data_IF_516625434276
#
_entry.id   IF_516625434276
#
_cell.length_a   1.000
_cell.length_b   1.000
_cell.length_c   1.000
_cell.angle_alpha   90.00
_cell.angle_beta   90.00
_cell.angle_gamma   90.00
#
_symmetry.space_group_name_H-M   'P 1'
#
loop_
_entity.id
_entity.type
_entity.pdbx_description
1 polymer ?
#
# COMPACT_ATOMS: atom_id res chain seq x y z
N UNK A 1 14.02 41.86 5.77
CA UNK A 1 15.24 42.60 6.94
C UNK A 1 14.51 43.22 8.28
N UNK A 2 15.35 43.55 9.08
CA UNK A 2 14.74 44.43 10.67
C UNK A 2 14.58 45.72 10.65
N UNK A 3 13.78 46.16 11.34
CA UNK A 3 13.57 47.43 11.83
C UNK A 3 12.66 47.31 13.33
N UNK A 4 13.41 48.36 14.02
CA UNK A 4 13.10 48.54 15.23
C UNK A 4 11.63 49.24 15.49
N UNK A 5 10.40 48.42 16.17
CA UNK A 5 9.52 48.81 16.05
C UNK A 5 8.64 48.89 17.53
N UNK A 6 7.87 49.64 17.95
CA UNK A 6 7.06 49.88 19.61
C UNK A 6 6.36 48.34 19.91
N UNK A 7 6.19 47.94 18.86
CA UNK A 7 5.35 46.14 19.18
C UNK A 7 4.74 46.01 17.78
N UNK A 8 4.43 44.30 18.01
CA UNK A 8 4.20 43.43 17.17
C UNK A 8 2.83 43.95 16.39
N UNK A 9 2.29 45.10 16.45
CA UNK A 9 0.70 45.37 15.81
C UNK A 9 1.73 46.01 14.45
N UNK A 10 2.63 46.80 15.34
CA UNK A 10 3.79 47.50 14.07
C UNK A 10 4.25 46.99 12.98
N UNK A 11 4.14 45.48 13.50
CA UNK A 11 4.80 44.71 12.13
C UNK A 11 4.13 43.94 11.36
N UNK A 12 2.60 44.01 11.39
CA UNK A 12 2.03 43.99 10.83
C UNK A 12 1.77 44.67 9.80
N UNK A 13 1.95 46.38 9.86
CA UNK A 13 1.60 47.49 8.91
C UNK A 13 3.26 47.53 7.83
N UNK A 14 4.23 46.88 8.80
CA UNK A 14 5.55 46.97 8.10
C UNK A 14 5.57 46.18 7.49
N UNK A 15 5.12 44.56 7.04
CA UNK A 15 5.18 43.88 6.53
C UNK A 15 3.66 43.67 5.96
N UNK A 16 2.96 44.52 5.97
CA UNK A 16 1.58 44.92 4.71
C UNK A 16 2.34 45.44 3.83
N UNK A 17 3.06 47.27 4.24
CA UNK A 17 3.63 47.70 3.43
C UNK A 17 4.55 47.34 2.38
N UNK A 18 5.11 46.19 3.06
CA UNK A 18 6.44 45.52 1.82
C UNK A 18 5.63 44.03 1.42
N UNK A 19 4.79 44.06 1.10
CA UNK A 19 3.53 43.22 0.46
C UNK A 19 4.52 44.12 -1.62
N UNK A 20 4.93 42.47 -2.00
CA UNK A 20 4.59 40.91 -1.93
C UNK A 20 5.76 40.51 -1.38
N UNK A 21 7.08 41.34 -0.68
CA UNK A 21 8.06 40.73 -0.64
C UNK A 21 8.17 40.52 1.20
N UNK A 22 7.27 40.70 1.48
CA UNK A 22 6.70 39.76 3.31
C UNK A 22 6.30 39.29 3.63
N UNK A 23 6.60 38.00 3.60
CA UNK A 23 5.55 36.49 3.80
C UNK A 23 5.53 36.01 5.24
N UNK A 24 6.16 36.41 6.16
CA UNK A 24 6.22 36.68 7.44
C UNK A 24 6.79 37.65 8.49
N UNK A 25 6.74 37.74 9.47
CA UNK A 25 7.18 38.02 10.51
C UNK A 25 7.91 37.96 11.59
N UNK A 26 8.67 38.26 12.48
CA UNK A 26 9.30 37.95 13.60
C UNK A 26 9.74 39.16 14.26
N UNK A 27 9.06 39.29 15.41
CA UNK A 27 8.88 40.69 16.59
C UNK A 27 9.78 39.96 17.94
N UNK A 28 11.02 40.69 17.97
CA UNK A 28 12.14 40.56 18.95
C UNK A 28 11.98 41.07 20.12
N UNK A 29 11.41 40.83 21.00
CA UNK A 29 10.77 41.55 22.39
C UNK A 29 12.16 42.49 23.24
N UNK A 30 13.04 41.12 23.13
CA UNK A 30 14.70 41.21 23.60
C UNK A 30 15.54 40.04 23.08
N UNK A 31 16.46 40.55 22.50
CA UNK A 31 17.16 39.88 21.84
C UNK A 31 19.01 39.92 22.39
N UNK A 32 19.09 38.44 22.64
CA UNK A 32 20.66 37.85 22.92
C UNK A 32 21.24 36.74 22.44
N UNK A 33 21.98 36.36 22.93
CA UNK A 33 22.99 35.02 22.25
C UNK A 33 22.31 34.16 22.33
N UNK A 34 21.18 33.97 22.76
CA UNK A 34 20.64 32.50 23.34
C UNK A 34 19.77 32.42 22.50
N UNK A 35 19.13 33.32 21.50
CA UNK A 35 17.85 33.29 20.61
C UNK A 35 18.79 33.83 19.13
N UNK A 36 20.08 34.36 19.24
CA UNK A 36 20.40 33.92 17.91
C UNK A 36 20.57 36.02 17.40
N UNK A 37 19.71 36.62 18.02
CA UNK A 37 19.48 38.37 17.98
C UNK A 37 20.19 39.27 18.94
N UNK A 38 22.00 39.51 19.35
CA UNK A 38 22.06 40.06 20.31
C UNK A 38 22.40 40.87 20.06
N UNK A 39 21.13 41.65 21.17
CA UNK A 39 21.33 43.42 21.06
C UNK A 39 20.12 44.15 20.11
N UNK A 40 19.16 42.94 19.78
CA UNK A 40 18.05 43.74 19.26
C UNK A 40 16.88 43.83 20.32
N UNK A 41 16.25 44.93 20.34
CA UNK A 41 15.44 44.62 21.55
C UNK A 41 14.14 45.60 20.62
N UNK A 42 12.91 45.17 20.70
CA UNK A 42 11.77 45.29 19.93
C UNK A 42 11.88 45.55 18.45
N UNK A 43 12.08 44.79 17.85
CA UNK A 43 13.22 44.64 16.59
C UNK A 43 11.92 43.85 16.20
N UNK A 44 11.07 44.18 14.65
CA UNK A 44 10.81 43.08 13.41
C UNK A 44 11.70 42.61 12.02
N UNK A 45 11.44 41.88 12.21
CA UNK A 45 12.26 41.40 11.08
C UNK A 45 11.33 40.44 9.92
N UNK A 46 11.33 41.46 9.00
CA UNK A 46 10.27 40.80 7.75
C UNK A 46 11.23 39.75 7.31
N UNK A 47 10.78 38.55 7.04
CA UNK A 47 11.24 36.96 6.15
C UNK A 47 10.28 36.91 4.57
N UNK A 48 11.14 36.73 3.58
CA UNK A 48 10.78 36.40 2.42
C UNK A 48 10.40 35.04 2.04
N UNK A 49 10.62 34.12 2.78
CA UNK A 49 10.58 32.58 2.97
C UNK A 49 9.83 32.67 4.97
N UNK A 50 9.05 31.44 4.73
CA UNK A 50 8.52 30.70 5.86
C UNK A 50 9.45 29.84 6.06
N UNK A 51 8.96 29.42 7.56
CA UNK A 51 8.37 28.72 8.45
C UNK A 51 8.69 29.17 9.83
N UNK A 52 8.51 28.83 11.25
CA UNK A 52 8.19 28.14 11.62
C UNK A 52 6.62 28.23 12.86
N UNK A 53 5.88 27.14 12.84
CA UNK A 53 5.55 26.24 13.89
C UNK A 53 4.07 26.75 14.64
N UNK A 54 2.53 26.52 14.14
CA UNK A 54 1.89 26.91 14.88
C UNK A 54 0.85 27.10 15.95
N UNK A 55 1.79 26.77 17.35
CA UNK A 55 1.35 26.51 18.41
C UNK A 55 1.46 28.05 19.78
N UNK A 56 1.45 28.97 18.81
CA UNK A 56 1.69 29.76 20.07
C UNK A 56 1.04 31.59 19.24
N UNK A 57 0.98 31.43 18.30
CA UNK A 57 1.15 32.92 18.16
C UNK A 57 -0.43 33.57 17.33
N UNK A 58 -0.91 33.95 18.44
CA UNK A 58 -2.32 34.04 18.05
C UNK A 58 -2.34 36.22 17.32
N UNK A 59 -1.50 36.56 17.42
CA UNK A 59 -1.38 38.32 16.90
C UNK A 59 -0.81 38.53 15.53
N UNK A 60 -0.72 38.01 14.67
CA UNK A 60 -1.13 38.42 12.96
C UNK A 60 -1.47 37.57 12.35
N UNK A 61 -2.76 36.88 12.01
CA UNK A 61 -3.90 36.75 11.14
C UNK A 61 -3.49 37.83 9.97
N UNK A 62 -1.88 37.85 8.90
CA UNK A 62 -2.02 38.46 7.68
C UNK A 62 -3.09 38.40 6.90
N UNK A 63 -4.23 37.99 6.76
CA UNK A 63 -5.43 37.72 5.76
C UNK A 63 -4.82 36.32 4.93
N UNK A 64 -3.58 35.98 5.06
CA UNK A 64 -2.89 34.96 3.56
C UNK A 64 -3.62 33.63 4.59
N UNK A 65 -4.62 33.16 3.80
CA UNK A 65 -5.01 31.86 4.35
C UNK A 65 -4.10 30.86 3.50
N UNK A 66 -4.14 30.03 4.57
CA UNK A 66 -2.94 28.44 4.40
C UNK A 66 -4.33 27.27 4.30
N UNK A 67 -5.52 27.50 3.48
CA UNK A 67 -6.44 26.32 3.47
C UNK A 67 -6.55 25.10 2.88
N UNK A 68 -6.35 24.55 3.69
CA UNK A 68 -6.01 22.68 3.72
C UNK A 68 -7.55 22.16 3.25
N UNK A 69 -7.34 21.64 2.07
CA UNK A 69 -8.40 20.10 2.08
C UNK A 69 -7.35 18.95 1.85
N UNK A 70 -8.15 17.97 2.71
CA UNK A 70 -7.76 16.53 2.21
C UNK A 70 -8.74 15.53 1.19
N UNK A 71 -7.59 15.05 0.50
CA UNK A 71 -8.92 13.98 -0.01
C UNK A 71 -9.56 13.23 0.13
N UNK A 72 -11.04 12.87 -0.14
CA UNK A 72 -11.60 12.07 0.59
C UNK A 72 -12.43 12.56 1.81
N UNK A 73 -12.43 13.76 2.19
CA UNK A 73 -12.81 14.75 3.35
C UNK A 73 -13.45 15.47 2.96
N UNK A 74 -14.76 16.37 3.45
CA UNK A 74 -15.60 17.32 3.14
C UNK A 74 -14.57 18.48 3.76
N UNK A 75 -14.69 19.58 2.63
CA UNK A 75 -13.40 20.66 2.77
C UNK A 75 -14.66 22.08 2.93
N UNK A 76 -14.39 22.85 3.68
CA UNK A 76 -14.56 24.50 3.75
C UNK A 76 -13.15 24.99 3.61
N UNK A 77 -13.77 25.89 3.08
CA UNK A 77 -12.45 27.04 2.67
C UNK A 77 -13.07 28.59 3.24
N UNK A 78 -12.23 29.14 4.00
CA UNK A 78 -12.18 30.79 4.74
C UNK A 78 -11.61 31.66 4.11
N UNK A 79 -12.44 32.79 4.14
CA UNK A 79 -11.48 33.78 3.77
C UNK A 79 -11.58 34.86 5.01
N UNK A 80 -10.86 35.84 5.28
CA UNK A 80 -11.04 36.52 6.42
C UNK A 80 -11.33 37.86 5.61
N UNK A 81 -11.87 38.68 6.48
CA UNK A 81 -11.49 39.72 5.33
C UNK A 81 -12.74 41.04 6.04
N UNK A 82 -13.34 41.96 5.67
CA UNK A 82 -14.23 43.15 5.99
C UNK A 82 -14.74 43.39 4.93
N UNK A 83 -16.31 43.42 5.06
CA UNK A 83 -17.15 43.68 3.60
C UNK A 83 -17.40 42.20 3.04
N UNK A 84 -17.40 41.41 3.31
CA UNK A 84 -17.87 40.45 2.91
C UNK A 84 -18.94 39.83 2.73
N UNK A 85 -19.68 39.58 1.25
CA UNK A 85 -20.90 39.18 0.85
C UNK A 85 -21.13 37.75 1.00
N UNK A 86 -22.58 37.23 0.76
CA UNK A 86 -22.68 36.15 0.30
C UNK A 86 -22.96 35.48 -1.00
N UNK A 87 -22.66 36.84 -1.85
CA UNK A 87 -22.11 36.94 -3.55
C UNK A 87 -21.09 36.16 -3.62
N UNK A 88 -19.94 36.70 -2.89
CA UNK A 88 -18.34 36.80 -3.13
C UNK A 88 -18.19 35.16 -3.19
N UNK A 89 -17.45 35.13 -4.26
CA UNK A 89 -16.88 33.68 -4.55
C UNK A 89 -15.12 33.88 -4.57
N UNK A 90 -14.68 32.32 -4.30
CA UNK A 90 -13.22 31.80 -3.84
C UNK A 90 -13.19 30.98 -5.80
N UNK A 91 -11.93 31.11 -5.95
CA UNK A 91 -11.72 30.04 -7.15
C UNK A 91 -9.89 29.69 -6.46
N UNK A 92 -9.66 28.55 -6.50
CA UNK A 92 -8.49 27.58 -6.55
C UNK A 92 -7.97 27.53 -7.94
N UNK A 93 -6.62 27.68 -8.22
CA UNK A 93 -6.01 27.92 -9.39
C UNK A 93 -4.77 26.87 -9.37
N UNK A 94 -3.98 25.87 -10.40
CA UNK A 94 -3.08 25.35 -10.16
C UNK A 94 -1.81 26.56 -10.84
N UNK A 95 -2.13 28.23 -11.06
CA UNK A 95 -0.72 28.68 -11.57
C UNK A 95 -0.41 29.40 -10.08
N UNK A 96 0.70 29.87 -10.18
CA UNK A 96 1.32 31.43 -8.92
C UNK A 96 0.45 32.40 -8.29
N UNK A 97 -0.38 32.55 -9.69
CA UNK A 97 -0.76 33.93 -9.99
C UNK A 97 -2.55 33.63 -10.39
N UNK A 98 -3.59 34.77 -9.23
CA UNK A 98 -4.62 34.74 -9.77
C UNK A 98 -4.79 35.63 -10.81
N UNK A 99 -5.97 35.41 -11.71
CA UNK A 99 -6.57 36.19 -12.61
C UNK A 99 -5.66 35.42 -14.25
N UNK A 100 -5.18 34.18 -14.04
CA UNK A 100 -4.63 33.29 -15.31
C UNK A 100 -5.92 33.01 -15.60
N UNK A 101 -6.39 32.80 -17.10
CA UNK A 101 -7.61 32.27 -17.82
C UNK A 101 -7.88 30.74 -17.33
N UNK A 102 -9.01 30.08 -17.88
CA UNK A 102 -9.63 29.15 -17.52
C UNK A 102 -8.49 27.78 -17.53
N UNK A 103 -7.94 27.74 -18.39
CA UNK A 103 -6.84 26.68 -18.25
C UNK A 103 -6.05 26.43 -17.02
N UNK A 104 -6.29 27.34 -16.09
CA UNK A 104 -5.31 27.76 -14.56
C UNK A 104 -6.29 26.94 -13.70
N UNK A 105 -7.64 26.86 -14.02
CA UNK A 105 -8.38 26.20 -12.79
C UNK A 105 -8.19 24.70 -12.20
N UNK A 106 -8.01 24.97 -10.90
CA UNK A 106 -8.11 23.03 -10.39
C UNK A 106 -8.98 22.90 -10.46
N UNK A 107 -9.16 21.37 -10.60
CA UNK A 107 -10.45 20.61 -10.72
C UNK A 107 -10.10 19.43 -9.97
N UNK A 108 -11.04 18.89 -9.16
CA UNK A 108 -11.22 17.35 -8.22
C UNK A 108 -12.97 17.73 -8.37
N UNK A 109 -12.67 16.01 -8.62
CA UNK A 109 -14.57 15.38 -8.77
C UNK A 109 -15.18 15.79 -7.43
N UNK A 110 -16.42 16.60 -7.21
CA UNK A 110 -16.74 16.41 -5.74
C UNK A 110 -16.39 17.69 -5.30
N UNK A 111 -15.68 18.44 -5.87
CA UNK A 111 -15.31 19.90 -5.77
C UNK A 111 -15.65 21.02 -6.20
N UNK A 112 -16.79 21.72 -6.29
CA UNK A 112 -17.56 22.80 -6.66
C UNK A 112 -16.31 23.56 -6.67
N UNK A 113 -15.61 24.91 -8.02
CA UNK A 113 -14.83 25.17 -8.06
C UNK A 113 -14.78 26.01 -9.28
N UNK A 114 -15.38 27.39 -9.57
CA UNK A 114 -15.30 28.24 -8.50
C UNK A 114 -16.21 27.94 -7.29
N UNK A 115 -16.45 28.60 -6.08
CA UNK A 115 -17.19 28.69 -4.84
C UNK A 115 -17.75 30.11 -4.62
N UNK A 116 -19.15 30.20 -4.31
CA UNK A 116 -19.68 31.58 -3.04
C UNK A 116 -19.58 30.93 -2.10
N UNK A 117 -20.02 31.95 -1.11
CA UNK A 117 -20.11 31.97 0.47
C UNK A 117 -21.04 31.44 0.56
N UNK A 118 -21.30 30.26 1.40
CA UNK A 118 -21.93 29.62 2.34
C UNK A 118 -22.49 30.58 3.20
N UNK A 119 -21.74 30.99 3.99
CA UNK A 119 -22.01 31.66 5.17
C UNK A 119 -20.89 32.50 5.33
N UNK A 120 -21.59 34.21 6.14
CA UNK A 120 -20.81 35.38 5.79
C UNK A 120 -21.23 35.59 7.16
N UNK A 121 -20.05 36.39 7.92
CA UNK A 121 -20.10 36.84 9.56
C UNK A 121 -19.27 38.28 9.28
N UNK A 122 -19.30 39.37 10.11
CA UNK A 122 -18.77 40.73 9.72
C UNK A 122 -17.36 40.41 9.52
N UNK A 123 -16.04 39.14 9.46
CA UNK A 123 -14.84 39.44 9.39
C UNK A 123 -14.72 37.76 8.71
N UNK A 124 -15.42 36.86 8.43
CA UNK A 124 -15.15 35.81 7.66
C UNK A 124 -15.78 35.20 7.04
N UNK A 125 -15.80 34.88 5.85
CA UNK A 125 -17.21 34.25 4.69
C UNK A 125 -16.45 33.00 4.86
N UNK A 126 -17.64 31.40 4.71
CA UNK A 126 -16.78 30.25 4.48
C UNK A 126 -17.57 29.69 3.36
N UNK A 127 -16.55 28.88 2.69
CA UNK A 127 -17.02 28.38 1.28
C UNK A 127 -16.76 27.09 1.38
N UNK A 128 -17.92 26.05 1.39
CA UNK A 128 -17.84 24.80 1.69
C UNK A 128 -17.97 24.15 0.19
N UNK A 129 -16.55 24.06 -0.31
CA UNK A 129 -15.95 23.58 -1.25
C UNK A 129 -16.29 21.93 -1.70
N UNK A 130 -17.10 21.08 -0.39
CA UNK A 130 -17.16 19.75 -0.85
C UNK A 130 -16.47 18.82 -0.57
N UNK A 131 -16.55 17.78 -0.83
CA UNK A 131 -15.50 16.81 -0.99
C UNK A 131 -14.99 16.03 -2.03
N UNK A 132 -13.55 16.39 -2.16
CA UNK A 132 -12.86 15.64 -3.36
C UNK A 132 -12.70 14.45 -3.23
N UNK A 133 -12.73 13.70 -4.28
CA UNK A 133 -13.20 12.12 -4.51
C UNK A 133 -11.57 11.67 -4.87
N UNK A 134 -11.36 12.53 -5.88
CA UNK A 134 -9.60 12.12 -6.77
C UNK A 134 -9.42 13.52 -7.20
N UNK A 135 -8.04 13.29 -6.99
CA UNK A 135 -7.26 14.76 -8.19
C UNK A 135 -5.61 14.70 -7.58
N UNK A 136 -5.04 15.60 -8.69
CA UNK A 136 -3.77 15.72 -7.97
C UNK A 136 -3.50 16.58 -6.81
N UNK A 137 -2.97 16.27 -5.83
CA UNK A 137 -2.39 16.72 -4.92
C UNK A 137 -1.17 17.75 -5.14
N UNK A 138 -0.81 18.69 -4.37
CA UNK A 138 0.10 20.21 -4.41
C UNK A 138 -0.68 21.19 -3.93
N UNK A 139 -0.08 22.37 -3.44
CA UNK A 139 0.16 23.04 -3.58
C UNK A 139 -0.47 24.46 -4.58
N UNK A 140 -1.59 25.26 -4.39
CA UNK A 140 -2.37 25.90 -5.67
C UNK A 140 -2.37 27.62 -4.82
N UNK A 141 -3.02 28.46 -5.65
CA UNK A 141 -3.33 29.84 -5.36
C UNK A 141 -4.70 29.65 -5.39
N UNK A 142 -5.18 30.61 -3.88
CA UNK A 142 -6.97 30.71 -3.37
C UNK A 142 -6.93 32.28 -4.15
N UNK A 143 -7.64 32.22 -4.80
CA UNK A 143 -8.00 33.56 -5.49
C UNK A 143 -9.53 33.78 -4.87
N UNK A 144 -9.86 34.98 -4.69
CA UNK A 144 -11.13 35.81 -4.76
C UNK A 144 -11.18 36.67 -5.87
N UNK A 145 -13.02 36.85 -5.61
CA UNK A 145 -13.41 37.87 -6.58
C UNK A 145 -14.94 38.18 -5.49
N UNK A 146 -15.39 39.67 -6.09
CA UNK A 146 -16.25 39.56 -5.55
C UNK A 146 -17.92 39.68 -6.19
N UNK A 147 -18.69 38.30 -5.77
CA UNK A 147 -19.96 38.22 -6.64
C UNK A 147 -19.23 36.94 -7.95
N UNK A 148 -19.98 36.03 -8.88
CA UNK A 148 -19.86 35.45 -9.30
C UNK A 148 -18.91 36.05 -10.39
N UNK A 149 -18.07 34.99 -11.12
CA UNK A 149 -17.36 35.49 -12.67
C UNK A 149 -16.42 34.54 -12.89
N UNK A 150 -15.75 34.86 -14.49
CA UNK A 150 -15.22 33.95 -15.11
C UNK A 150 -13.29 33.93 -14.52
N UNK A 151 -12.83 32.73 -14.46
CA UNK A 151 -11.68 32.41 -14.09
C UNK A 151 -10.66 33.92 -14.02
N UNK A 152 -10.60 34.33 -15.24
CA UNK A 152 -9.88 36.16 -15.78
C UNK A 152 -9.91 36.72 -14.15
N UNK A 153 -11.46 36.91 -14.03
CA UNK A 153 -12.04 37.64 -13.14
C UNK A 153 -11.55 37.95 -11.77
N UNK A 154 -11.07 36.60 -11.56
CA UNK A 154 -10.69 36.01 -10.17
C UNK A 154 -8.76 36.98 -9.58
N UNK A 155 -8.90 37.96 -9.85
CA UNK A 155 -7.33 38.90 -10.02
C UNK A 155 -6.74 38.77 -8.75
N UNK A 156 -7.48 38.37 -7.46
CA UNK A 156 -7.21 39.13 -6.00
C UNK A 156 -6.58 37.81 -5.49
N UNK A 157 -5.19 37.26 -5.24
CA UNK A 157 -4.46 36.69 -4.16
C UNK A 157 -5.06 36.56 -2.87
N UNK A 158 -5.65 35.73 -2.00
CA UNK A 158 -5.89 36.05 -1.06
C UNK A 158 -4.73 34.99 -0.02
N UNK A 159 -4.41 33.81 -0.73
CA UNK A 159 -3.68 32.65 0.15
C UNK A 159 -3.20 31.81 -0.74
N UNK A 160 -2.53 30.62 -0.03
CA UNK A 160 -2.58 29.26 -0.63
C UNK A 160 -3.68 28.54 -0.61
N UNK A 161 -3.48 27.03 -1.03
CA UNK A 161 -4.87 25.99 -1.20
C UNK A 161 -3.56 24.82 -1.17
N UNK A 162 -3.68 24.20 -0.45
CA UNK A 162 -2.82 23.04 -0.27
C UNK A 162 -4.24 22.00 -0.33
N UNK A 163 -4.16 20.89 -1.12
CA UNK A 163 -4.73 19.80 -1.57
C UNK A 163 -3.96 18.47 -0.91
N UNK A 164 -4.33 18.07 0.16
CA UNK A 164 -3.54 17.11 0.79
C UNK A 164 -3.96 15.93 0.52
N UNK A 165 -2.67 15.08 0.18
CA UNK A 165 -2.75 13.38 0.03
C UNK A 165 -2.07 12.26 -0.35
N UNK A 166 -2.10 11.38 -0.81
CA UNK A 166 -1.16 10.56 -1.67
C UNK A 166 -1.12 11.00 -3.07
N UNK A 167 0.08 11.21 -3.58
CA UNK A 167 -0.05 10.93 -5.28
C UNK A 167 -0.33 9.66 -5.74
N UNK A 168 -0.13 9.60 -6.83
CA UNK A 168 -1.15 8.86 -8.14
C UNK A 168 -0.16 8.14 -8.80
N UNK A 169 -0.49 6.99 -9.34
CA UNK A 169 0.35 5.48 -10.50
C UNK A 169 1.39 4.84 -9.68
N UNK A 170 0.82 4.34 -8.21
CA UNK A 170 2.08 3.66 -7.62
C UNK A 170 2.19 2.66 -8.16
N UNK A 171 2.86 1.89 -8.06
CA UNK A 171 3.18 0.56 -8.39
C UNK A 171 3.72 0.08 -6.28
N UNK A 172 2.34 -0.50 -6.11
CA UNK A 172 3.03 -1.37 -5.11
C UNK A 172 2.48 -3.06 -4.96
N UNK A 173 3.38 -3.89 -4.24
CA UNK A 173 3.77 -5.09 -4.27
C UNK A 173 4.14 -5.82 -2.81
N UNK A 174 3.41 -6.42 -2.32
CA UNK A 174 3.68 -7.86 -1.14
C UNK A 174 3.68 -8.68 -1.60
N UNK A 175 5.25 -9.81 -0.69
CA UNK A 175 5.17 -11.22 -0.97
C UNK A 175 4.69 -12.08 -0.02
N UNK A 176 3.85 -12.73 -0.28
CA UNK A 176 3.60 -14.00 0.21
C UNK A 176 4.43 -14.83 1.35
N UNK A 177 4.49 -14.38 2.53
CA UNK A 177 5.43 -14.78 3.59
C UNK A 177 6.28 -13.80 4.49
N UNK A 178 6.34 -12.78 3.54
CA UNK A 178 7.30 -11.83 4.07
C UNK A 178 6.26 -10.56 4.63
N UNK A 179 6.78 -9.96 5.71
CA UNK A 179 5.99 -8.38 5.82
C UNK A 179 5.56 -7.31 5.10
N UNK A 180 4.33 -6.84 5.03
CA UNK A 180 3.81 -6.28 4.02
C UNK A 180 3.76 -4.94 4.36
N UNK A 181 4.57 -4.29 4.08
CA UNK A 181 4.79 -3.02 4.35
C UNK A 181 4.36 -2.27 2.83
N UNK A 182 3.67 -0.95 3.34
CA UNK A 182 3.38 -0.20 1.95
C UNK A 182 3.99 1.13 2.82
N UNK A 183 4.17 1.84 1.51
CA UNK A 183 4.38 3.21 1.75
C UNK A 183 4.10 3.92 0.12
N UNK A 184 3.50 5.13 0.76
CA UNK A 184 2.52 6.02 -0.17
C UNK A 184 2.89 7.26 0.22
N UNK A 185 4.10 7.55 -0.94
CA UNK A 185 4.36 9.65 -0.69
C UNK A 185 2.94 10.27 -1.03
N UNK A 186 3.09 10.87 -0.68
CA UNK A 186 1.53 12.63 -0.80
C UNK A 186 2.48 13.82 -0.62
N UNK A 187 1.06 14.60 -0.09
CA UNK A 187 1.26 16.26 0.14
C UNK A 187 0.90 16.12 1.61
N UNK A 188 1.97 16.74 2.38
CA UNK A 188 1.12 16.92 3.57
C UNK A 188 0.32 15.56 4.56
N UNK A 189 0.79 14.11 4.27
CA UNK A 189 0.26 13.42 5.24
C UNK A 189 0.68 13.78 6.67
N UNK A 190 1.83 14.20 6.93
CA UNK A 190 2.50 14.09 8.21
C UNK A 190 1.74 14.60 9.66
N UNK A 191 0.40 14.89 9.66
CA UNK A 191 -0.50 15.97 10.84
C UNK A 191 -1.72 15.00 10.93
N UNK A 192 -1.84 13.44 10.96
CA UNK A 192 -2.97 13.27 10.97
C UNK A 192 -2.94 11.88 10.87
N UNK A 193 -1.94 10.90 11.15
CA UNK A 193 -1.91 8.97 11.10
C UNK A 193 -3.28 8.27 11.05
N UNK A 194 -3.97 8.98 12.17
CA UNK A 194 -5.38 8.16 12.76
C UNK A 194 -6.25 8.37 11.36
N UNK A 195 -6.36 8.83 10.69
CA UNK A 195 -7.13 9.10 10.07
C UNK A 195 -6.68 8.27 8.00
N UNK A 196 -5.84 8.07 8.45
CA UNK A 196 -5.41 7.50 6.65
C UNK A 196 -5.64 5.98 6.88
N UNK A 197 -6.38 5.59 6.00
CA UNK A 197 -6.63 4.54 5.84
C UNK A 197 -6.46 4.11 4.12
N UNK A 198 -6.07 2.65 3.76
CA UNK A 198 -5.50 2.17 2.89
C UNK A 198 -6.33 0.72 2.58
N UNK A 199 -7.11 0.29 1.16
CA UNK A 199 -7.97 -0.49 0.87
C UNK A 199 -7.00 -1.35 -0.40
N UNK A 200 -6.84 -2.10 -0.22
CA UNK A 200 -6.94 -3.44 -1.37
C UNK A 200 -7.84 -4.03 -1.90
N UNK A 201 -8.16 -3.42 -3.80
CA UNK A 201 -9.43 -4.02 -3.98
C UNK A 201 -8.99 -5.23 -5.25
N UNK A 202 -10.21 -5.84 -5.81
CA UNK A 202 -10.06 -6.54 -6.90
C UNK A 202 -10.30 -5.30 -8.11
N UNK A 203 -9.27 -5.32 -9.05
CA UNK A 203 -9.31 -4.55 -10.52
C UNK A 203 -9.64 -5.58 -11.79
N UNK A 204 -10.71 -5.09 -12.07
CA UNK A 204 -11.47 -5.87 -12.67
C UNK A 204 -11.06 -5.14 -14.40
N UNK A 205 -10.25 -4.52 -14.17
CA UNK A 205 -9.96 -3.71 -15.50
C UNK A 205 -11.01 -3.09 -16.24
N UNK A 206 -12.21 -2.63 -15.58
CA UNK A 206 -13.29 -2.33 -16.53
C UNK A 206 -13.77 -0.67 -16.14
N UNK A 207 -12.29 -0.01 -15.49
CA UNK A 207 -12.66 1.28 -14.89
C UNK A 207 -11.35 1.71 -13.64
N UNK A 208 -12.34 2.52 -13.00
CA UNK A 208 -11.97 3.85 -11.82
C UNK A 208 -11.95 2.19 -11.08
N UNK A 209 -11.11 1.41 -10.15
CA UNK A 209 -11.42 0.32 -9.44
C UNK A 209 -11.64 0.50 -8.06
N UNK A 210 -11.42 2.13 -7.53
CA UNK A 210 -12.04 2.76 -6.29
C UNK A 210 -13.13 3.50 -6.12
N UNK A 211 -14.27 2.49 -5.99
CA UNK A 211 -15.45 3.05 -6.22
C UNK A 211 -16.78 2.26 -5.44
N UNK A 212 -18.02 3.04 -4.66
CA UNK A 212 -18.94 2.24 -4.24
C UNK A 212 -19.36 0.97 -4.75
N UNK A 213 -19.19 -0.16 -4.53
CA UNK A 213 -18.88 -1.48 -5.03
C UNK A 213 -17.64 -2.26 -5.18
N UNK A 214 -16.77 -1.37 -4.59
CA UNK A 214 -15.16 -2.44 -5.30
C UNK A 214 -15.28 -3.20 -3.77
N UNK A 215 -14.85 -4.45 -4.09
CA UNK A 215 -14.56 -5.97 -3.83
C UNK A 215 -13.24 -5.87 -3.28
N UNK A 216 -13.40 -6.26 -1.81
CA UNK A 216 -12.04 -5.81 -1.09
C UNK A 216 -11.21 -6.76 -1.56
N UNK A 217 -9.74 -7.04 -1.49
CA UNK A 217 -9.19 -8.01 -1.76
C UNK A 217 -9.08 -9.10 -0.31
N UNK A 218 -9.07 -10.04 -0.75
CA UNK A 218 -9.30 -11.01 0.97
C UNK A 218 -7.44 -11.42 0.77
N UNK A 219 -6.78 -11.80 1.51
CA UNK A 219 -5.74 -12.18 1.80
C UNK A 219 -5.48 -12.82 3.40
N UNK A 220 -5.26 -14.40 3.43
CA UNK A 220 -4.89 -14.89 4.71
C UNK A 220 -3.70 -13.74 5.21
N UNK A 221 -4.02 -13.66 6.97
CA UNK A 221 -2.88 -12.76 8.06
C UNK A 221 -2.65 -11.58 7.43
N UNK A 222 -3.37 -10.96 5.96
CA UNK A 222 -2.82 -9.42 5.56
C UNK A 222 -4.00 -8.83 6.00
N UNK A 223 -3.84 -7.65 6.43
CA UNK A 223 -5.25 -6.29 7.28
C UNK A 223 -5.78 -6.01 6.17
N UNK A 224 -6.51 -5.91 5.93
CA UNK A 224 -7.42 -4.98 4.73
C UNK A 224 -8.32 -4.63 5.12
N UNK A 225 -9.11 -3.38 5.14
CA UNK A 225 -8.27 -1.85 5.17
C UNK A 225 -7.27 -1.80 6.44
N UNK A 226 -6.22 -1.30 6.03
CA UNK A 226 -5.14 -1.13 7.28
C UNK A 226 -5.41 0.93 7.53
N UNK A 227 -5.08 0.75 8.50
CA UNK A 227 -4.65 2.20 9.06
C UNK A 227 -3.19 2.58 8.74
N UNK A 228 -2.69 3.69 8.82
CA UNK A 228 -1.10 4.13 8.45
C UNK A 228 -0.52 4.15 10.13
N UNK A 229 0.70 3.75 9.87
CA UNK A 229 1.49 3.66 11.21
C UNK A 229 1.98 5.36 11.22
N UNK A 230 1.62 5.43 12.86
CA UNK A 230 2.42 6.63 13.15
C UNK A 230 4.09 6.48 13.46
N UNK A 231 4.13 6.99 12.31
CA UNK A 231 5.93 6.77 12.06
C UNK A 231 6.35 8.66 11.93
N UNK A 232 6.03 9.67 12.18
CA UNK A 232 6.06 11.01 11.98
C UNK A 232 5.95 11.16 10.25
N UNK A 233 6.13 10.21 9.60
CA UNK A 233 5.73 10.31 8.07
C UNK A 233 4.47 10.29 7.81
N UNK A 234 3.73 9.38 8.18
CA UNK A 234 2.31 9.17 7.86
C UNK A 234 1.97 8.50 6.83
N UNK A 235 3.18 7.71 6.27
CA UNK A 235 2.82 7.06 4.76
C UNK A 235 3.07 5.76 4.75
N UNK A 236 3.26 5.17 5.32
CA UNK A 236 3.45 3.62 5.56
C UNK A 236 2.13 2.92 6.11
N UNK A 237 1.92 2.04 5.72
CA UNK A 237 1.39 0.99 6.15
C UNK A 237 1.48 -0.37 6.14
N UNK A 238 1.73 -0.58 7.84
CA UNK A 238 1.88 -2.53 7.77
C UNK A 238 0.98 -3.42 8.03
N UNK A 239 0.31 -3.95 6.99
CA UNK A 239 -0.77 -4.76 6.84
C UNK A 239 -0.60 -5.91 7.06
N UNK A 240 0.64 -6.64 7.42
CA UNK A 240 1.31 -7.77 8.24
C UNK A 240 1.65 -8.75 7.35
N UNK A 241 1.33 -10.35 7.77
CA UNK A 241 1.97 -10.80 6.51
C UNK A 241 1.57 -11.91 5.51
N UNK A 242 1.50 -11.59 4.37
CA UNK A 242 0.19 -12.56 3.62
C UNK A 242 0.81 -13.81 3.72
N UNK A 243 -0.17 -14.64 4.38
CA UNK A 243 0.40 -16.38 3.36
C UNK A 243 -0.35 -17.05 2.56
N UNK A 244 -1.66 -16.63 2.11
CA UNK A 244 -2.71 -16.65 0.60
C UNK A 244 -3.36 -16.07 -0.25
N UNK A 245 -3.62 -16.07 -0.77
CA UNK A 245 -4.16 -15.28 -1.60
C UNK A 245 -4.21 -15.38 -3.18
N UNK A 246 -5.21 -15.07 -4.18
CA UNK A 246 -4.71 -15.16 -5.66
C UNK A 246 -3.71 -14.07 -6.23
N UNK A 247 -2.49 -14.89 -6.50
CA UNK A 247 -1.38 -14.03 -7.00
C UNK A 247 -1.38 -13.81 -8.49
N UNK A 248 -2.31 -14.50 -9.42
CA UNK A 248 -3.09 -14.09 -10.71
C UNK A 248 -3.66 -13.19 -10.73
N UNK A 249 -4.61 -12.77 -9.44
CA UNK A 249 -5.51 -11.52 -10.00
C UNK A 249 -4.95 -10.15 -10.02
N UNK A 250 -5.22 -8.96 -10.67
CA UNK A 250 -4.77 -7.93 -10.21
C UNK A 250 -5.86 -7.19 -9.74
N UNK A 251 -5.24 -6.13 -8.64
CA UNK A 251 -5.34 -5.36 -8.00
C UNK A 251 -5.34 -4.13 -7.84
N UNK A 252 -5.93 -3.19 -6.80
CA UNK A 252 -5.78 -1.62 -6.94
C UNK A 252 -5.55 -1.03 -5.32
N UNK A 253 -5.05 -0.14 -5.20
CA UNK A 253 -4.81 0.10 -3.97
C UNK A 253 -5.95 1.90 -4.02
N UNK A 254 -6.44 2.11 -3.10
CA UNK A 254 -7.58 2.66 -2.64
C UNK A 254 -7.31 3.87 -1.61
N UNK A 255 -7.45 4.73 -1.35
CA UNK A 255 -7.12 5.69 -0.26
C UNK A 255 -8.57 6.57 0.09
N UNK A 256 -8.67 6.57 1.49
CA UNK A 256 -9.01 7.37 1.82
C UNK A 256 -8.98 8.11 3.53
N UNK A 257 -9.16 9.28 3.58
CA UNK A 257 -9.14 10.00 5.40
C UNK A 257 -10.52 9.77 6.32
N UNK A 258 -9.90 9.39 7.01
CA UNK A 258 -10.96 9.05 8.00
C UNK A 258 -12.59 8.35 7.53
N UNK A 259 -12.52 6.93 6.96
CA UNK A 259 -13.48 6.38 5.73
C UNK A 259 -14.43 5.59 7.27
N UNK A 260 -15.68 5.92 6.74
CA UNK A 260 -17.07 5.73 7.59
C UNK A 260 -17.17 4.13 7.12
N UNK A 261 -17.24 4.04 5.24
CA UNK A 261 -17.43 2.86 5.02
C UNK A 261 -16.79 2.56 3.64
N UNK A 262 -16.58 0.84 3.40
CA UNK A 262 -16.00 1.24 1.71
C UNK A 262 -16.30 1.74 0.40
N UNK A 263 -17.07 2.97 0.00
CA UNK A 263 -17.65 3.60 -0.34
C UNK A 263 -16.36 4.71 -0.36
N UNK A 264 -16.62 4.95 0.77
CA UNK A 264 -15.28 6.31 1.07
C UNK A 264 -13.85 6.04 0.44
N UNK A 265 -13.59 5.17 0.03
CA UNK A 265 -12.20 5.13 -0.75
C UNK A 265 -12.18 5.05 -2.05
N UNK A 266 -12.11 6.80 -2.41
CA UNK A 266 -12.20 7.03 -3.84
C UNK A 266 -11.20 7.62 -4.20
N UNK A 267 -10.15 7.43 -3.89
CA UNK A 267 -9.28 7.80 -4.42
C UNK A 267 -8.40 7.07 -4.76
N UNK A 268 -8.04 6.49 -5.86
CA UNK A 268 -7.10 5.24 -6.75
C UNK A 268 -5.86 6.06 -6.66
N UNK A 269 -4.77 5.47 -5.29
CA UNK A 269 -3.21 5.59 -5.71
C UNK A 269 -2.45 4.79 -6.61
N UNK A 270 -2.97 3.50 -7.11
CA UNK A 270 -2.38 2.71 -7.87
C UNK A 270 -2.45 1.53 -7.76
N UNK A 271 -1.79 0.48 -8.65
CA UNK A 271 -1.93 -0.78 -8.82
C UNK A 271 -1.29 -1.70 -7.58
N UNK A 272 -1.76 -2.94 -7.21
CA UNK A 272 -0.99 -3.67 -6.44
C UNK A 272 -0.60 -5.10 -6.60
N UNK A 273 0.13 -5.38 -6.68
CA UNK A 273 0.65 -7.02 -7.00
C UNK A 273 1.12 -7.63 -5.79
N UNK A 274 0.31 -8.75 -5.46
CA UNK A 274 0.81 -10.37 -4.74
C UNK A 274 1.73 -11.51 -5.23
N UNK A 275 3.24 -11.03 -4.66
CA UNK A 275 4.36 -12.07 -5.44
C UNK A 275 4.20 -13.08 -4.31
N UNK A 276 3.96 -14.23 -5.66
CA UNK A 276 4.32 -15.90 -4.96
C UNK A 276 3.63 -16.61 -5.88
N UNK A 277 3.21 -17.97 -5.29
CA UNK A 277 2.34 -19.12 -5.39
C UNK A 277 1.06 -18.44 -5.23
N UNK A 278 -0.07 -19.44 -6.08
CA UNK A 278 -1.03 -19.59 -6.17
C UNK A 278 -1.67 -20.77 -5.51
N UNK A 279 -2.23 -21.14 -5.24
CA UNK A 279 -2.60 -22.78 -5.07
C UNK A 279 -2.65 -23.50 -6.13
N UNK A 280 -2.38 -24.55 -6.17
CA UNK A 280 -2.25 -25.76 -7.22
C UNK A 280 -2.05 -27.25 -6.61
N UNK A 281 -2.39 -28.17 -7.18
CA UNK A 281 -2.48 -29.49 -6.98
C UNK A 281 -1.46 -29.66 -7.80
N UNK A 282 -0.15 -30.77 -7.35
CA UNK A 282 0.91 -31.23 -7.82
C UNK A 282 0.50 -32.81 -7.71
N UNK A 283 1.39 -33.49 -8.99
CA UNK A 283 1.12 -35.07 -8.84
C UNK A 283 2.22 -35.44 -9.44
N UNK A 284 2.77 -36.61 -8.61
CA UNK A 284 4.07 -37.27 -8.83
C UNK A 284 3.73 -38.30 -8.98
N UNK A 285 4.53 -39.83 -9.55
CA UNK A 285 4.35 -40.82 -9.56
C UNK A 285 5.90 -41.25 -9.33
N UNK A 286 6.10 -42.49 -8.35
CA UNK A 286 7.30 -43.10 -7.99
C UNK A 286 7.77 -43.85 -9.38
N UNK A 287 9.59 -43.87 -9.01
CA UNK A 287 10.00 -44.10 -10.28
C UNK A 287 10.20 -43.14 -11.46
N UNK A 288 9.23 -41.81 -11.69
CA UNK A 288 9.27 -41.30 -12.59
C UNK A 288 9.98 -39.47 -12.13
N UNK A 289 10.69 -39.20 -13.13
CA UNK A 289 10.86 -37.97 -12.80
C UNK A 289 9.40 -36.90 -12.12
N UNK A 290 10.33 -36.41 -11.19
CA UNK A 290 8.90 -35.12 -10.37
C UNK A 290 9.53 -33.80 -10.35
N UNK A 291 8.71 -33.40 -11.71
CA UNK A 291 8.80 -32.19 -12.45
C UNK A 291 7.52 -31.32 -11.44
N UNK A 292 7.98 -30.45 -10.75
CA UNK A 292 6.61 -29.64 -10.28
C UNK A 292 6.31 -28.52 -10.51
N UNK A 293 5.25 -27.54 -11.21
CA UNK A 293 5.68 -26.35 -11.97
C UNK A 293 4.29 -25.29 -11.24
N UNK A 294 4.78 -24.58 -10.44
CA UNK A 294 4.16 -23.65 -9.50
C UNK A 294 3.13 -22.66 -10.57
N UNK A 295 2.04 -21.98 -10.47
CA UNK A 295 1.23 -21.29 -10.48
C UNK A 295 0.80 -19.52 -10.25
N UNK A 296 1.55 -18.79 -10.67
CA UNK A 296 1.76 -17.51 -9.45
C UNK A 296 2.48 -16.29 -10.31
N UNK A 297 3.15 -14.92 -9.56
CA UNK A 297 3.53 -14.05 -10.52
C UNK A 297 4.57 -13.58 -9.23
N UNK A 298 5.85 -13.22 -10.12
CA UNK A 298 6.74 -12.78 -9.22
C UNK A 298 8.06 -13.17 -8.68
N UNK A 299 7.98 -14.67 -8.85
CA UNK A 299 8.78 -15.71 -8.68
C UNK A 299 10.60 -15.37 -9.34
N UNK A 300 11.37 -15.36 -8.37
CA UNK A 300 13.21 -15.79 -8.62
C UNK A 300 13.79 -16.55 -8.49
N UNK A 301 14.74 -16.50 -8.88
CA UNK A 301 15.83 -17.76 -8.45
C UNK A 301 16.59 -17.87 -7.09
N UNK A 302 15.81 -17.20 -5.90
CA UNK A 302 15.90 -17.18 -4.93
C UNK A 302 14.42 -18.28 -3.74
N UNK A 303 13.89 -18.95 -5.10
CA UNK A 303 12.63 -19.18 -4.69
C UNK A 303 12.91 -20.80 -4.29
N UNK A 304 12.38 -21.75 -3.13
CA UNK A 304 12.52 -22.75 -3.00
C UNK A 304 11.12 -23.93 -2.36
N UNK A 305 10.64 -24.89 -2.76
CA UNK A 305 9.56 -25.70 -2.44
C UNK A 305 10.17 -26.60 -1.64
N UNK A 306 9.46 -27.30 -0.43
CA UNK A 306 9.66 -28.65 0.18
C UNK A 306 8.03 -29.25 0.07
N UNK A 307 8.43 -30.45 0.45
CA UNK A 307 7.44 -31.48 0.48
C UNK A 307 6.73 -31.94 2.23
N UNK A 308 5.89 -31.24 2.78
CA UNK A 308 5.73 -31.80 3.82
C UNK A 308 4.36 -32.57 3.81
N UNK A 309 4.36 -33.80 5.14
CA UNK A 309 3.45 -34.62 5.67
C UNK A 309 2.14 -34.18 6.03
N UNK A 310 1.30 -34.47 5.62
CA UNK A 310 0.05 -34.26 6.35
C UNK A 310 -1.36 -33.34 4.94
N UNK A 311 -2.31 -33.69 5.52
CA UNK A 311 -3.91 -33.79 3.87
C UNK A 311 -4.43 -32.20 4.68
N UNK A 312 -3.80 -31.44 5.62
CA UNK A 312 -4.86 -30.31 6.17
C UNK A 312 -3.89 -28.80 5.59
N UNK A 313 -5.25 -28.28 5.09
CA UNK A 313 -4.92 -26.75 5.05
C UNK A 313 -4.06 -25.94 5.61
N UNK A 314 -2.83 -25.14 5.41
CA UNK A 314 -2.21 -24.76 5.91
C UNK A 314 -1.44 -25.17 6.89
N UNK A 315 -0.93 -26.64 6.32
CA UNK A 315 0.40 -27.30 7.37
C UNK A 315 1.60 -26.49 6.89
N UNK A 316 1.76 -25.88 6.18
CA UNK A 316 2.83 -25.91 5.79
C UNK A 316 3.44 -24.41 6.72
N UNK A 317 2.43 -23.47 7.35
CA UNK A 317 2.28 -22.89 8.67
C UNK A 317 2.95 -23.38 10.03
N UNK A 318 2.33 -24.76 10.35
CA UNK A 318 2.95 -25.42 11.97
C UNK A 318 3.76 -26.59 11.52
N UNK A 319 4.06 -26.39 10.01
CA UNK A 319 5.57 -27.66 9.64
C UNK A 319 6.70 -27.70 10.80
N UNK A 320 6.07 -28.85 11.36
CA UNK A 320 7.63 -29.43 11.98
C UNK A 320 8.91 -30.20 11.40
N UNK A 321 10.02 -29.96 11.86
CA UNK A 321 11.23 -30.49 11.26
C UNK A 321 10.96 -32.64 10.65
N UNK A 322 10.13 -33.06 11.54
CA UNK A 322 9.70 -34.36 11.31
C UNK A 322 8.81 -34.59 10.36
N UNK A 323 7.98 -33.82 9.82
CA UNK A 323 7.17 -33.84 8.99
C UNK A 323 7.39 -33.03 7.32
N UNK A 324 8.83 -33.16 7.64
CA UNK A 324 9.33 -32.72 6.33
C UNK A 324 9.64 -34.20 5.53
N UNK A 325 8.93 -34.38 4.04
CA UNK A 325 8.44 -35.77 3.37
C UNK A 325 10.30 -36.01 3.18
N UNK A 326 10.51 -37.45 3.07
CA UNK A 326 11.50 -38.34 2.89
C UNK A 326 11.17 -39.14 1.50
N UNK A 327 11.58 -38.86 0.02
CA UNK A 327 11.29 -40.37 -0.73
C UNK A 327 12.49 -40.76 -1.50
N UNK A 328 13.63 -41.06 -0.54
CA UNK A 328 14.71 -41.19 -1.18
C UNK A 328 16.18 -39.92 -1.44
N UNK A 329 17.36 -40.49 -1.67
CA UNK A 329 17.97 -39.54 -2.31
C UNK A 329 18.09 -39.21 -3.12
N UNK A 330 17.39 -40.27 -4.41
CA UNK A 330 17.15 -38.80 -6.01
C UNK A 330 15.83 -38.36 -5.74
N UNK A 331 15.56 -38.31 -4.51
CA UNK A 331 14.26 -36.90 -4.52
C UNK A 331 14.88 -35.75 -3.54
N UNK A 332 15.19 -34.30 -4.44
CA UNK A 332 15.42 -33.58 -3.05
C UNK A 332 13.83 -32.62 -2.58
N UNK A 333 13.89 -32.43 -1.19
CA UNK A 333 12.95 -31.81 -0.75
C UNK A 333 13.50 -31.35 0.48
N UNK A 334 13.63 -30.26 0.81
CA UNK A 334 13.51 -28.80 -0.04
C UNK A 334 14.50 -28.94 -1.24
N UNK A 335 14.04 -27.67 -2.61
CA UNK A 335 14.78 -27.82 -3.66
C UNK A 335 14.66 -25.92 -4.10
N UNK A 336 15.58 -25.74 -4.78
CA UNK A 336 15.37 -24.82 -5.19
C UNK A 336 14.98 -24.56 -6.60
N UNK A 337 14.39 -23.25 -7.28
CA UNK A 337 13.90 -23.39 -8.50
C UNK A 337 15.21 -23.84 -9.07
N UNK A 338 14.67 -24.60 -10.43
CA UNK A 338 16.00 -25.23 -11.42
C UNK A 338 15.86 -24.25 -12.38
N UNK A 339 14.13 -23.70 -13.41
CA UNK A 339 14.07 -23.04 -14.02
C UNK A 339 15.37 -21.86 -14.27
N UNK A 340 15.18 -21.24 -15.25
CA UNK A 340 15.49 -19.67 -15.70
C UNK A 340 13.91 -19.15 -15.80
N UNK A 341 13.64 -17.66 -15.86
CA UNK A 341 12.95 -16.78 -16.00
C UNK A 341 11.64 -17.37 -16.84
N UNK A 342 10.36 -17.70 -16.58
CA UNK A 342 10.11 -17.16 -15.12
C UNK A 342 10.10 -18.13 -13.91
N UNK A 343 11.11 -18.82 -14.19
CA UNK A 343 11.17 -18.84 -11.59
C UNK A 343 10.18 -19.60 -11.19
N UNK A 344 9.08 -20.86 -12.28
CA UNK A 344 8.36 -20.97 -11.84
C UNK A 344 8.36 -22.91 -11.95
N UNK A 345 9.53 -23.40 -12.18
CA UNK A 345 9.44 -24.86 -12.28
C UNK A 345 10.86 -25.54 -11.47
N UNK A 346 10.25 -26.48 -10.57
CA UNK A 346 11.30 -27.19 -9.71
C UNK A 346 11.21 -28.85 -10.01
N UNK A 347 12.30 -29.36 -10.15
CA UNK A 347 12.51 -30.60 -10.50
C UNK A 347 13.24 -31.08 -9.29
N UNK A 348 12.30 -31.87 -8.51
CA UNK A 348 12.74 -32.67 -7.26
C UNK A 348 13.70 -34.08 -7.73
N UNK A 349 13.41 -34.44 -8.70
CA UNK A 349 13.82 -35.60 -9.01
C UNK A 349 12.85 -36.81 -8.87
N UNK A 350 13.35 -37.77 -8.57
CA UNK A 350 13.01 -39.04 -8.67
C UNK A 350 12.26 -39.67 -7.47
N UNK A 351 11.01 -40.16 -6.77
CA UNK A 351 10.56 -40.96 -5.82
C UNK A 351 11.06 -42.31 -5.62
N UNK A 352 11.47 -42.98 -4.80
CA UNK A 352 11.93 -44.27 -4.91
C UNK A 352 11.30 -45.00 -4.04
N UNK A 353 10.53 -44.34 -2.82
CA UNK A 353 9.93 -44.82 -1.58
C UNK A 353 8.53 -43.55 -1.44
N UNK A 354 7.54 -43.87 -0.79
CA UNK A 354 7.14 -42.97 -0.08
C UNK A 354 7.50 -42.76 1.46
N UNK A 355 7.04 -41.58 1.88
CA UNK A 355 7.33 -41.37 3.68
C UNK A 355 6.64 -42.18 4.10
N UNK A 356 7.21 -42.92 5.38
CA UNK A 356 7.22 -43.73 6.14
C UNK A 356 5.71 -44.83 5.01
N UNK A 357 6.20 -45.17 3.74
CA UNK A 357 5.83 -46.10 3.18
C UNK A 357 4.12 -46.02 2.72
N UNK A 358 3.71 -44.51 2.63
CA UNK A 358 2.26 -44.03 2.48
C UNK A 358 2.40 -43.60 1.04
N UNK A 359 2.09 -44.38 0.03
CA UNK A 359 1.68 -42.83 -1.29
C UNK A 359 0.64 -42.68 -1.16
N UNK A 360 0.01 -41.49 -1.89
CA UNK A 360 -1.42 -41.05 -1.32
C UNK A 360 -1.15 -39.22 -1.93
N UNK A 361 -2.49 -38.84 -1.48
CA UNK A 361 -2.84 -37.17 -1.61
C UNK A 361 -2.12 -36.47 -0.31
N UNK A 362 -1.53 -37.45 1.04
CA UNK A 362 -1.71 -37.04 2.26
C UNK A 362 0.16 -36.18 2.83
N UNK A 363 0.40 -35.18 2.11
CA UNK A 363 1.09 -33.59 1.45
C UNK A 363 0.52 -32.52 1.08
N UNK A 364 1.64 -31.92 1.40
CA UNK A 364 1.39 -30.91 0.83
C UNK A 364 3.12 -29.82 0.34
N UNK A 365 2.72 -29.34 -0.82
CA UNK A 365 3.49 -28.49 -1.00
C UNK A 365 4.03 -27.31 -0.41
N UNK A 366 5.01 -26.78 -0.15
CA UNK A 366 5.46 -25.48 0.82
C UNK A 366 6.37 -24.98 0.07
N UNK A 367 6.01 -23.54 -0.06
CA UNK A 367 7.27 -22.53 -0.82
C UNK A 367 7.76 -21.03 0.51
N UNK A 368 8.68 -21.62 -0.38
CA UNK A 368 10.00 -19.98 0.18
C UNK A 368 9.99 -19.41 -0.71
N UNK A 369 10.00 -17.69 -0.07
CA UNK A 369 10.47 -16.92 -1.26
C UNK A 369 11.96 -17.05 -1.23
N UNK A 370 12.63 -17.02 0.17
CA UNK A 370 14.14 -17.34 -0.05
C UNK A 370 14.51 -17.63 1.64
N UNK A 371 14.45 -18.89 1.47
CA UNK A 371 15.48 -19.73 2.74
C UNK A 371 16.29 -19.44 2.94
N UNK A 372 16.76 -19.19 4.57
CA UNK A 372 17.44 -19.01 5.25
C UNK A 372 19.17 -19.96 5.45
N UNK A 373 18.11 -20.96 4.68
CA UNK A 373 19.79 -22.36 4.25
C UNK A 373 19.46 -23.19 3.05
N UNK A 374 20.44 -23.16 2.50
CA UNK A 374 20.62 -23.70 1.35
C UNK A 374 20.52 -24.77 1.30
N UNK A 375 19.34 -25.09 0.36
CA UNK A 375 18.78 -26.39 -0.12
C UNK A 375 20.17 -27.63 -0.37
N UNK A 376 20.31 -28.86 0.37
CA UNK A 376 19.27 -29.34 0.72
C UNK A 376 18.84 -29.14 2.18
N UNK A 377 19.72 -28.52 2.79
CA UNK A 377 19.60 -27.81 4.25
C UNK A 377 18.01 -27.86 4.55
N UNK A 378 17.61 -28.64 5.69
CA UNK A 378 16.28 -27.89 6.09
C UNK A 378 15.60 -27.19 7.15
N UNK A 379 14.82 -25.85 7.06
CA UNK A 379 14.56 -25.16 8.13
C UNK A 379 13.18 -24.98 7.49
N UNK A 380 12.61 -25.80 8.26
CA UNK A 380 11.12 -25.66 7.82
C UNK A 380 10.15 -24.20 8.12
N UNK A 381 10.67 -23.60 8.85
CA UNK A 381 10.24 -22.03 9.77
C UNK A 381 10.41 -21.48 8.13
N UNK A 382 10.92 -21.37 7.28
CA UNK A 382 11.08 -20.54 6.03
C UNK A 382 9.69 -20.68 4.97
N UNK A 383 9.27 -22.30 4.75
CA UNK A 383 8.19 -22.72 3.92
C UNK A 383 6.87 -22.39 4.26
N UNK A 384 6.23 -21.45 5.09
CA UNK A 384 5.38 -21.17 5.56
C UNK A 384 4.09 -20.93 4.77
N UNK A 385 4.24 -21.02 3.21
CA UNK A 385 3.18 -20.57 2.36
C UNK A 385 2.71 -22.08 1.73
N UNK A 386 1.45 -22.57 1.80
CA UNK A 386 1.02 -23.93 1.44
C UNK A 386 0.51 -23.26 -0.16
N UNK A 387 1.03 -24.48 -1.25
CA UNK A 387 0.75 -23.87 -2.40
C UNK A 387 0.05 -24.58 -2.86
N UNK A 388 -1.06 -25.73 -2.20
CA UNK A 388 -1.86 -26.75 -3.03
C UNK A 388 -1.54 -28.03 -2.19
N UNK A 389 -2.20 -29.36 -2.62
CA UNK A 389 -1.79 -30.74 -2.01
C UNK A 389 -0.68 -31.14 -2.98
N UNK A 390 0.02 -31.65 -2.72
CA UNK A 390 1.15 -32.89 -3.69
C UNK A 390 0.40 -34.61 -3.15
N UNK A 391 0.46 -35.06 -4.91
CA UNK A 391 -0.16 -36.13 -4.74
C UNK A 391 1.38 -37.37 -5.33
N UNK A 392 1.71 -38.12 -4.23
CA UNK A 392 2.18 -39.37 -4.54
C UNK A 392 1.84 -40.53 -5.04
N UNK A 393 1.21 -41.05 -6.57
CA UNK A 393 0.90 -42.44 -6.82
C UNK A 393 2.43 -43.32 -7.11
N UNK A 394 1.88 -44.42 -6.23
CA UNK A 394 2.87 -45.80 -6.42
C UNK A 394 2.16 -46.81 -5.42
N UNK A 395 2.70 -48.06 -5.41
CA UNK A 395 2.75 -48.92 -4.33
C UNK A 395 3.40 -48.87 -3.33
N UNK A 396 2.55 -49.33 -2.55
CA UNK A 396 3.61 -49.35 -0.69
C UNK A 396 4.37 -50.52 -1.30
N UNK A 397 5.47 -49.99 -0.64
CA UNK A 397 6.42 -51.39 -0.18
C UNK A 397 6.00 -51.90 0.74
N UNK A 398 5.92 -53.67 0.03
CA UNK A 398 5.60 -54.87 0.56
C UNK A 398 6.73 -55.93 0.79
N UNK A 399 7.26 -56.85 1.64
CA UNK A 399 7.54 -58.14 1.22
C UNK A 399 6.85 -59.02 0.86
N UNK A 400 6.91 -59.65 -0.50
CA UNK A 400 5.81 -60.41 -1.22
C UNK A 400 6.55 -61.90 -1.18
N UNK A 401 5.69 -62.81 -0.86
CA UNK A 401 6.43 -64.03 -0.16
C UNK A 401 5.42 -64.87 -1.66
N UNK A 402 6.45 -65.60 -1.97
CA UNK A 402 5.96 -66.92 -2.81
C UNK A 402 6.40 -68.25 -2.26
N UNK A 403 5.16 -69.50 -2.14
CA UNK A 403 6.12 -70.80 -1.99
C UNK A 403 6.48 -71.43 -2.87
N UNK A 404 7.66 -71.80 -2.99
CA UNK A 404 7.93 -72.88 -3.82
C UNK A 404 6.57 -74.22 -4.19
N UNK A 405 6.65 -74.05 -5.29
CA UNK A 405 5.48 -75.40 -6.04
C UNK A 405 4.21 -74.76 -5.62
N UNK A 406 3.81 -73.52 -5.10
CA UNK A 406 2.26 -72.80 -5.50
C UNK A 406 2.67 -72.15 -6.56
N UNK A 407 1.17 -71.68 -7.34
CA UNK A 407 1.07 -70.34 -7.97
C UNK A 407 1.39 -69.64 -6.95
N UNK A 408 2.11 -68.50 -7.80
CA UNK A 408 2.30 -67.07 -7.18
C UNK A 408 1.53 -66.13 -7.30
N UNK A 409 0.85 -65.48 -6.77
CA UNK A 409 -0.53 -64.29 -7.10
C UNK A 409 0.24 -63.11 -6.19
N UNK A 410 0.59 -62.62 -6.73
CA UNK A 410 1.60 -60.87 -6.15
C UNK A 410 0.06 -59.97 -6.27
N UNK A 411 -0.23 -59.13 -4.90
CA UNK A 411 -1.08 -58.17 -4.55
C UNK A 411 -0.34 -56.91 -4.59
N UNK A 412 -0.29 -56.33 -5.15
CA UNK A 412 0.20 -54.92 -5.20
C UNK A 412 -1.02 -54.17 -4.41
N UNK A 413 -0.89 -53.03 -3.34
CA UNK A 413 -1.82 -51.97 -2.67
C UNK A 413 -0.74 -50.72 -2.91
N UNK A 414 -1.23 -49.49 -2.69
CA UNK A 414 -0.98 -48.28 -3.48
C UNK A 414 -2.30 -46.78 -3.78
N UNK A 415 -1.51 -46.17 -4.34
CA UNK A 415 -2.40 -45.49 -4.71
C UNK A 415 -1.78 -44.74 -6.03
N UNK A 416 -2.90 -44.40 -6.75
CA UNK A 416 -3.09 -44.23 -8.32
C UNK A 416 -2.34 -45.44 -9.27
N UNK A 417 -2.94 -46.65 -8.40
CA UNK A 417 -2.28 -47.70 -9.66
C UNK A 417 -3.45 -48.06 -10.24
N UNK A 418 -3.35 -48.69 -12.01
CA UNK A 418 -3.83 -49.06 -12.95
C UNK A 418 -3.58 -50.16 -13.43
N UNK A 419 -4.62 -51.08 -14.37
CA UNK A 419 -4.19 -52.23 -14.76
C UNK A 419 -3.12 -52.00 -16.36
N UNK A 420 -2.54 -50.48 -16.32
CA UNK A 420 -1.81 -50.45 -17.56
C UNK A 420 0.01 -50.46 -16.62
N UNK A 421 -0.17 -50.51 -15.01
CA UNK A 421 0.83 -50.84 -14.55
C UNK A 421 1.37 -52.39 -14.60
N UNK A 422 2.93 -52.14 -14.62
CA UNK A 422 3.96 -53.78 -14.45
C UNK A 422 4.75 -53.90 -13.61
N UNK A 423 4.48 -54.91 -12.76
CA UNK A 423 6.02 -55.38 -11.85
C UNK A 423 6.58 -56.32 -12.76
N UNK A 424 7.94 -55.90 -12.30
CA UNK A 424 9.39 -56.44 -12.95
C UNK A 424 9.58 -57.41 -11.65
N UNK A 425 10.07 -59.00 -11.61
CA UNK A 425 10.80 -59.42 -10.79
C UNK A 425 11.99 -59.46 -11.07
N UNK A 426 13.15 -59.01 -10.33
CA UNK A 426 14.80 -58.78 -10.66
C UNK A 426 15.58 -59.68 -10.10
N UNK A 427 16.49 -60.71 -9.98
CA UNK A 427 16.85 -61.32 -9.42
C UNK A 427 18.56 -61.02 -9.19
#
# INVERSE_FOLDING_TARGET
GCQELPGPTQCCELCASNWPQCLSWQFIKEGNAGNGYPGMSFYCCLKGSFRPDPLTASYCDSGYQDSQCTLTSECTVYVTGSGLETTDSVLVVAATSCGAGSSAVAAWPGIENPKTATSVSATRGDFAVGKALTGEVAEYALCYHKGPGNASDYTTRVGAFTMRGPTRSHTLNCTLGAECRIHIPGVALRSDPARYHLLLVEDSGAGMPCTAGATPAVFQDLQNPDSVEDNNDDDTFAMGTPRKGDTLTRYAACWANDPSSLADYTHHVGSFTMIGPTETSQTCIMGLECNVSLRGTGFTGANAVLVGVGAFVDLCRYLLNSLAADFGASFASPKRVTSVAPYDNYSLGRALFAHDNAPGSDYRLCWSVAPTLEPPAKEVADYQIDTGSFTLHGPVLADQRCTLTLPCELSLTGSGLDTMDYAVMVV
#
